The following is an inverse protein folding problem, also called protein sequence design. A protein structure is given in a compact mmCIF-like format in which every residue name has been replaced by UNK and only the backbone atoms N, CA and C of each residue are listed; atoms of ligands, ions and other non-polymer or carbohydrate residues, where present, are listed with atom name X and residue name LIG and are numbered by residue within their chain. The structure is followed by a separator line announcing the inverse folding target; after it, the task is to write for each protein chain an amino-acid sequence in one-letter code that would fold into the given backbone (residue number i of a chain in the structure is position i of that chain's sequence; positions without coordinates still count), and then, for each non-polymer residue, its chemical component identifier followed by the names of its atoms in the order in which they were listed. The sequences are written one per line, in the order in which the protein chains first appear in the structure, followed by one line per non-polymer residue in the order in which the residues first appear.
data_IF_099868604011
#
_entry.id   IF_099868604011
#
_cell.length_a   1.000
_cell.length_b   1.000
_cell.length_c   1.000
_cell.angle_alpha   90.00
_cell.angle_beta   90.00
_cell.angle_gamma   90.00
#
_symmetry.space_group_name_H-M   'P 1'
#
loop_
_entity.id
_entity.type
_entity.pdbx_description
1 polymer ?
#
# COMPACT_ATOMS: atom_id res chain seq x y z
N UNK A 1 3.56 21.92 -11.56
CA UNK A 1 3.19 20.05 -11.79
C UNK A 1 4.05 19.42 -11.79
N UNK A 2 5.83 19.48 -11.60
CA UNK A 2 7.15 18.68 -11.86
C UNK A 2 6.92 17.89 -10.10
N UNK A 3 6.00 18.59 -9.11
CA UNK A 3 6.36 17.94 -8.20
C UNK A 3 5.21 15.98 -7.69
N UNK A 4 4.56 16.51 -8.23
CA UNK A 4 3.27 14.98 -8.07
C UNK A 4 4.07 14.29 -8.33
N UNK A 5 4.57 14.15 -9.76
CA UNK A 5 4.84 12.62 -11.09
C UNK A 5 6.05 12.02 -10.21
N UNK A 6 6.58 12.61 -9.13
CA UNK A 6 7.95 12.56 -8.46
C UNK A 6 7.42 11.71 -7.00
N UNK A 7 6.62 11.64 -6.64
CA UNK A 7 6.12 10.83 -5.13
C UNK A 7 5.22 9.70 -5.74
N UNK A 8 4.71 9.47 -6.47
CA UNK A 8 4.21 8.29 -6.92
C UNK A 8 5.17 7.02 -7.79
N UNK A 9 5.94 7.76 -8.35
CA UNK A 9 6.86 7.22 -8.80
C UNK A 9 8.22 6.18 -7.92
N UNK A 10 8.36 6.43 -6.54
CA UNK A 10 8.42 6.35 -5.03
C UNK A 10 7.81 4.97 -5.00
N UNK A 11 6.42 4.67 -5.31
CA UNK A 11 5.81 3.91 -4.86
C UNK A 11 5.13 2.37 -6.04
N UNK A 12 5.51 3.29 -7.46
CA UNK A 12 5.45 2.51 -8.30
C UNK A 12 6.59 1.73 -8.88
N UNK A 13 7.33 2.27 -8.36
CA UNK A 13 9.10 1.44 -8.39
C UNK A 13 9.61 0.29 -7.04
N UNK A 14 8.83 0.59 -6.31
CA UNK A 14 8.91 -0.85 -5.43
C UNK A 14 8.25 -2.00 -5.65
N UNK A 15 6.94 -1.55 -6.58
CA UNK A 15 6.37 -3.07 -7.13
C UNK A 15 6.89 -4.12 -8.33
N UNK A 16 6.19 -5.07 -8.11
CA UNK A 16 6.40 -6.05 -8.92
C UNK A 16 6.22 -5.68 -10.11
N UNK A 17 7.32 -5.86 -11.56
CA UNK A 17 7.02 -5.41 -12.48
C UNK A 17 5.39 -5.40 -13.48
N UNK A 18 4.52 -6.64 -13.31
CA UNK A 18 3.39 -6.96 -13.75
C UNK A 18 2.24 -5.81 -12.66
N UNK A 19 2.37 -5.95 -11.75
CA UNK A 19 1.63 -5.42 -10.94
C UNK A 19 1.65 -3.36 -10.74
N UNK A 20 3.41 -3.25 -11.32
CA UNK A 20 3.41 -1.98 -11.43
C UNK A 20 2.85 -1.33 -12.63
N UNK A 21 2.84 -2.10 -13.66
CA UNK A 21 2.35 -1.78 -15.31
C UNK A 21 0.67 -1.46 -15.17
N UNK A 22 -0.11 -2.09 -14.26
CA UNK A 22 -1.47 -2.58 -13.87
C UNK A 22 -2.40 -1.17 -13.08
N UNK A 23 -0.72 -0.78 -12.19
CA UNK A 23 -1.06 0.77 -11.23
C UNK A 23 -0.43 1.44 -12.09
N UNK A 24 0.10 1.42 -13.12
CA UNK A 24 0.49 2.81 -14.02
C UNK A 24 -0.99 3.30 -14.89
N UNK A 25 -1.11 1.91 -15.41
CA UNK A 25 -2.21 1.79 -16.48
C UNK A 25 -3.68 2.69 -15.52
N UNK A 26 -4.16 2.34 -14.44
CA UNK A 26 -5.20 3.38 -13.67
C UNK A 26 -4.81 4.22 -13.27
N UNK A 27 -4.01 4.62 -12.76
CA UNK A 27 -3.02 5.94 -12.56
C UNK A 27 -3.14 7.21 -13.74
N UNK A 28 -3.52 6.76 -15.10
CA UNK A 28 -3.10 6.92 -16.15
C UNK A 28 -4.76 7.87 -16.56
N UNK A 29 -5.65 6.77 -15.91
CA UNK A 29 -7.01 7.36 -15.95
C UNK A 29 -7.34 8.15 -14.86
N UNK A 30 -6.81 8.63 -13.84
CA UNK A 30 -6.93 9.45 -13.00
C UNK A 30 -7.34 9.29 -11.59
N UNK A 31 -7.55 10.09 -10.29
CA UNK A 31 -8.20 9.84 -9.32
C UNK A 31 -7.07 9.50 -8.31
N UNK A 32 -7.06 9.46 -6.99
CA UNK A 32 -6.66 10.07 -6.00
C UNK A 32 -6.39 8.29 -5.31
N UNK A 33 -5.16 7.94 -5.49
CA UNK A 33 -4.71 6.69 -5.44
C UNK A 33 -4.31 6.53 -3.88
N UNK A 34 -4.84 5.66 -2.73
CA UNK A 34 -4.95 5.56 -1.59
C UNK A 34 -4.34 4.69 -0.70
N UNK A 35 -4.62 3.29 -0.99
CA UNK A 35 -4.11 2.10 -1.42
C UNK A 35 -4.17 1.26 -2.27
N UNK A 36 -2.95 0.11 -1.88
CA UNK A 36 -2.91 -0.79 -2.63
C UNK A 36 -2.41 -2.27 -1.80
N UNK A 37 -3.75 -2.95 -2.30
CA UNK A 37 -3.48 -4.44 -1.42
C UNK A 37 -3.04 -5.68 -2.14
N UNK A 38 -2.50 -6.07 -2.05
CA UNK A 38 -1.79 -7.28 -2.42
C UNK A 38 -1.98 -8.57 -1.46
N UNK A 39 -2.44 -9.31 -2.18
CA UNK A 39 -2.82 -10.86 -1.14
C UNK A 39 -2.24 -12.01 -2.22
N UNK A 40 -1.71 -13.02 -1.84
CA UNK A 40 -1.22 -14.08 -2.52
C UNK A 40 -2.59 -14.75 -2.85
N UNK A 41 -2.82 -15.23 -4.35
CA UNK A 41 -3.86 -15.94 -4.35
C UNK A 41 -4.94 -15.10 -4.47
N UNK A 42 -5.26 -13.90 -4.58
CA UNK A 42 -6.76 -13.03 -4.39
C UNK A 42 -5.92 -11.59 -5.56
N UNK A 43 -7.60 -11.57 -5.81
CA UNK A 43 -7.26 -10.36 -6.61
C UNK A 43 -6.44 -9.32 -6.10
N UNK A 44 -5.40 -8.48 -7.34
CA UNK A 44 -5.23 -6.95 -6.71
C UNK A 44 -6.41 -6.17 -6.40
N UNK A 45 -6.18 -5.19 -5.66
CA UNK A 45 -7.40 -4.33 -5.27
C UNK A 45 -6.56 -3.03 -4.50
N UNK A 46 -7.02 -2.22 -5.05
CA UNK A 46 -6.73 -0.50 -4.75
C UNK A 46 -7.77 0.29 -4.18
N UNK A 47 -7.73 1.01 -3.72
CA UNK A 47 -8.17 1.93 -3.40
C UNK A 47 -8.68 3.28 -3.75
N UNK A 48 -9.04 3.54 -4.61
CA UNK A 48 -9.12 5.17 -5.62
C UNK A 48 -10.55 6.22 -5.04
N UNK A 49 -10.27 7.41 -4.79
CA UNK A 49 -11.17 8.13 -4.07
C UNK A 49 -11.79 8.12 -3.29
N UNK A 50 -11.56 7.08 -2.47
CA UNK A 50 -12.19 6.54 -1.08
C UNK A 50 -13.51 5.04 -1.85
N UNK A 51 -13.10 4.94 -2.89
CA UNK A 51 -14.15 3.71 -3.53
C UNK A 51 -13.03 2.44 -3.85
N UNK A 52 -13.08 1.60 -3.69
CA UNK A 52 -12.45 -0.04 -3.74
C UNK A 52 -13.01 -0.25 -4.91
N UNK A 53 -11.79 -0.89 -5.51
CA UNK A 53 -11.42 -1.82 -7.36
C UNK A 53 -10.32 -2.58 -7.29
N UNK A 54 -11.12 -3.60 -7.55
CA UNK A 54 -10.49 -4.96 -8.07
C UNK A 54 -9.91 -4.11 -9.53
N UNK A 55 -8.50 -4.94 -9.68
CA UNK A 55 -7.40 -4.36 -10.57
C UNK A 55 -7.47 -5.62 -11.44
N UNK A 56 -7.08 -5.44 -12.72
CA UNK A 56 -7.59 -4.89 -14.22
C UNK A 56 -9.16 -4.55 -13.54
N UNK A 57 -9.68 -3.61 -14.57
CA UNK A 57 -11.28 -3.05 -14.34
C UNK A 57 -12.13 -3.88 -15.76
N UNK A 58 -11.29 -3.62 -16.59
CA UNK A 58 -11.51 -4.14 -17.96
C UNK A 58 -11.18 -5.54 -18.95
N UNK A 59 -10.78 -6.45 -17.79
CA UNK A 59 -10.30 -7.24 -17.97
C UNK A 59 -10.36 -8.92 -16.83
N UNK A 60 -10.16 -10.21 -16.95
CA UNK A 60 -9.88 -10.93 -15.46
C UNK A 60 -8.96 -10.50 -14.71
N UNK A 61 -9.49 -9.83 -12.86
CA UNK A 61 -8.84 -9.71 -11.99
C UNK A 61 -7.32 -10.50 -11.95
N UNK A 62 -6.29 -9.74 -12.18
CA UNK A 62 -5.13 -10.24 -11.70
C UNK A 62 -4.71 -10.67 -10.10
N UNK A 63 -4.84 -11.76 -10.05
CA UNK A 63 -4.96 -12.90 -9.32
C UNK A 63 -2.55 -12.38 -8.37
N UNK A 64 -2.88 -11.83 -7.66
CA UNK A 64 -1.62 -11.75 -7.08
C UNK A 64 -0.45 -13.40 -6.80
N UNK A 65 0.13 -13.08 -7.07
CA UNK A 65 1.58 -14.26 -6.75
C UNK A 65 2.28 -14.31 -5.80
N UNK A 66 2.82 -15.32 -5.65
CA UNK A 66 3.37 -15.41 -4.32
C UNK A 66 5.39 -14.45 -4.87
N UNK A 67 5.48 -14.45 -5.99
CA UNK A 67 6.76 -14.06 -6.88
C UNK A 67 6.92 -12.76 -7.19
N UNK A 68 5.35 -12.15 -6.93
CA UNK A 68 5.31 -10.69 -7.12
C UNK A 68 5.16 -10.10 -6.08
N UNK A 69 4.66 -10.65 -4.60
CA UNK A 69 4.76 -10.44 -3.46
C UNK A 69 6.09 -10.71 -2.90
N UNK A 70 6.71 -11.27 -3.57
CA UNK A 70 8.49 -11.36 -2.84
C UNK A 70 9.30 -10.04 -3.30
N UNK A 71 8.80 -10.13 -5.11
CA UNK A 71 10.02 -9.00 -5.65
C UNK A 71 9.65 -7.84 -4.86
N UNK A 72 8.57 -7.21 -4.65
CA UNK A 72 7.94 -6.72 -4.29
C UNK A 72 8.93 -6.13 -2.82
N UNK A 73 8.57 -6.79 -2.04
CA UNK A 73 9.30 -7.00 -0.94
C UNK A 73 11.04 -6.48 -1.33
N UNK A 74 11.77 -7.07 -2.13
CA UNK A 74 12.61 -7.10 -1.97
C UNK A 74 13.49 -5.96 -3.04
N UNK A 75 12.31 -5.21 -3.65
CA UNK A 75 12.44 -3.57 -4.05
C UNK A 75 12.15 -2.69 -3.10
N UNK A 76 11.22 -3.07 -2.12
CA UNK A 76 10.96 -2.45 -0.78
C UNK A 76 11.84 -2.81 0.31
N UNK A 77 12.57 -3.65 0.45
CA UNK A 77 13.85 -3.39 1.39
C UNK A 77 15.12 -3.09 0.59
N UNK A 78 15.40 -2.62 -0.10
CA UNK A 78 16.60 -1.78 -1.07
C UNK A 78 17.35 -3.48 -0.99
N UNK A 79 16.61 -4.68 -1.34
CA UNK A 79 17.48 -6.16 -0.57
C UNK A 79 18.22 -6.30 0.39
N UNK A 80 18.00 -5.53 1.16
CA UNK A 80 18.60 -5.33 2.95
C UNK A 80 17.12 -6.17 3.92
N UNK A 81 16.54 -7.02 3.78
CA UNK A 81 15.70 -7.50 4.62
C UNK A 81 16.31 -7.72 6.02
N UNK A 82 17.25 -7.85 6.54
CA UNK A 82 18.20 -7.87 7.66
C UNK A 82 17.56 -6.18 8.33
N UNK A 83 18.09 -5.22 7.72
CA UNK A 83 17.71 -4.00 8.25
C UNK A 83 16.08 -3.40 8.60
N UNK A 84 15.69 -4.46 8.30
CA UNK A 84 14.03 -4.10 8.42
C UNK A 84 13.46 -5.46 9.25
N UNK A 85 14.36 -6.76 9.79
CA UNK A 85 13.71 -7.06 10.65
C UNK A 85 13.06 -7.05 11.60
N UNK A 86 13.21 -6.01 12.64
CA UNK A 86 12.38 -5.20 13.63
C UNK A 86 11.07 -4.82 13.48
N UNK A 87 11.43 -3.96 12.32
CA UNK A 87 9.63 -3.64 11.48
C UNK A 87 8.92 -4.48 10.82
N UNK A 88 9.69 -5.59 9.91
CA UNK A 88 8.88 -6.72 9.36
C UNK A 88 8.49 -7.76 11.02
N UNK A 89 8.95 -7.73 11.99
CA UNK A 89 7.92 -8.58 12.97
C UNK A 89 7.16 -8.05 13.85
N UNK A 90 7.00 -6.46 13.61
CA UNK A 90 5.64 -5.58 14.31
C UNK A 90 4.74 -5.48 12.94
N UNK A 91 4.76 -6.18 11.73
CA UNK A 91 4.16 -6.34 10.69
C UNK A 91 3.85 -5.42 10.03
N UNK A 92 5.15 -4.29 10.15
CA UNK A 92 5.31 -3.00 8.88
C UNK A 92 6.38 -2.87 8.53
N UNK A 93 6.58 -2.27 7.11
CA UNK A 93 7.91 -1.49 6.78
C UNK A 93 7.47 -0.58 6.03
N UNK A 94 8.62 0.39 6.46
CA UNK A 94 9.10 2.18 6.07
C UNK A 94 9.22 2.21 4.90
N UNK A 95 8.22 2.68 4.33
CA UNK A 95 9.09 3.68 2.45
C UNK A 95 9.40 4.62 2.75
N UNK A 96 10.65 4.94 1.96
CA UNK A 96 10.81 6.37 1.93
C UNK A 96 9.91 7.46 1.08
N UNK A 97 9.45 8.57 1.27
CA UNK A 97 8.66 9.43 1.25
C UNK A 97 7.71 9.25 2.18
N UNK A 98 7.54 8.81 3.26
CA UNK A 98 6.78 8.97 4.24
C UNK A 98 5.26 7.91 3.89
N UNK A 99 5.22 7.07 3.28
CA UNK A 99 4.79 6.10 2.84
C UNK A 99 4.25 4.79 3.68
N UNK A 100 3.21 4.10 4.30
CA UNK A 100 3.21 3.11 5.04
C UNK A 100 2.84 1.98 4.86
N UNK A 101 3.76 0.84 5.03
CA UNK A 101 3.55 -0.85 4.02
C UNK A 101 3.18 -1.33 5.29
N UNK A 102 1.73 -2.10 5.55
CA UNK A 102 1.24 -3.25 6.35
C UNK A 102 1.91 -4.76 5.74
N UNK A 103 2.37 -5.46 6.41
CA UNK A 103 2.74 -6.58 6.10
C UNK A 103 2.58 -7.89 7.27
N UNK A 104 1.55 -8.82 6.25
CA UNK A 104 1.35 -9.83 7.05
C UNK A 104 1.47 -11.65 6.46
N UNK A 105 1.78 -12.05 7.45
CA UNK A 105 2.69 -13.81 6.42
C UNK A 105 2.76 -14.62 7.97
N UNK A 106 3.27 -15.56 7.96
CA UNK A 106 3.30 -16.95 8.51
C UNK A 106 4.01 -16.56 9.79
N UNK A 107 4.13 -16.29 10.79
CA UNK A 107 5.43 -15.94 11.60
C UNK A 107 5.67 -17.95 11.86
N UNK A 108 6.75 -18.06 12.34
CA UNK A 108 7.83 -18.96 12.80
C UNK A 108 8.07 -18.17 14.47
N UNK A 109 7.63 -19.34 15.35
CA UNK A 109 7.94 -19.23 16.65
C UNK A 109 8.69 -20.05 16.92
N UNK A 110 10.36 -19.58 17.41
CA UNK A 110 11.55 -20.54 17.75
C UNK A 110 11.34 -20.36 19.25
N UNK A 111 11.17 -21.29 20.30
CA UNK A 111 11.70 -21.11 21.50
C UNK A 111 10.81 -20.03 22.57
N UNK A 112 9.20 -19.89 22.18
CA UNK A 112 8.86 -18.66 22.26
C UNK A 112 9.21 -17.25 22.13
N UNK A 113 10.14 -17.15 21.17
CA UNK A 113 10.16 -15.84 20.83
C UNK A 113 10.20 -15.66 19.37
N UNK A 114 9.39 -14.71 19.25
CA UNK A 114 8.75 -14.51 17.66
C UNK A 114 10.62 -13.91 16.88
N UNK A 115 10.41 -15.07 15.99
CA UNK A 115 12.08 -15.38 15.11
C UNK A 115 11.81 -14.05 14.33
N UNK A 116 10.68 -14.20 13.11
CA UNK A 116 10.93 -13.49 11.96
C UNK A 116 9.43 -13.77 11.39
N UNK A 117 8.69 -12.95 10.51
CA UNK A 117 7.59 -13.13 9.56
C UNK A 117 8.46 -13.95 8.48
N UNK A 118 7.98 -15.05 8.32
CA UNK A 118 8.23 -15.79 7.09
C UNK A 118 7.39 -15.79 6.12
N UNK A 119 7.50 -15.99 5.18
CA UNK A 119 6.26 -16.11 3.89
C UNK A 119 5.20 -15.14 4.17
N UNK A 120 5.59 -14.07 3.63
CA UNK A 120 4.62 -12.66 3.78
C UNK A 120 3.86 -13.13 2.48
N UNK A 121 2.67 -13.00 2.90
CA UNK A 121 1.45 -13.65 1.92
C UNK A 121 0.54 -12.85 1.91
N UNK A 122 0.98 -10.96 2.39
CA UNK A 122 0.18 -10.01 1.74
C UNK A 122 0.69 -8.62 2.44
N UNK A 123 0.44 -7.64 1.34
CA UNK A 123 1.09 -6.38 1.67
C UNK A 123 -0.12 -5.60 1.85
N UNK A 124 -0.05 -4.34 2.33
CA UNK A 124 -0.92 -3.02 2.21
C UNK A 124 -0.06 -1.84 2.22
N UNK A 125 -0.22 -1.23 0.77
CA UNK A 125 0.85 0.21 0.70
C UNK A 125 -0.10 1.15 1.27
N UNK A 126 -0.02 2.24 2.18
CA UNK A 126 -0.67 3.36 2.12
C UNK A 126 0.05 4.63 1.57
N UNK A 127 -0.66 5.10 0.41
CA UNK A 127 0.11 6.00 0.12
C UNK A 127 0.25 7.45 1.27
N UNK A 128 1.22 8.15 1.53
CA UNK A 128 1.07 9.37 2.11
C UNK A 128 0.58 10.51 1.19
N UNK A 129 -0.77 10.70 0.95
CA UNK A 129 -1.23 12.05 0.41
C UNK A 129 -1.12 13.18 0.69
N UNK A 130 0.16 14.41 -0.08
CA UNK A 130 -0.01 15.47 -0.33
C UNK A 130 -0.86 15.81 -1.00
N UNK A 131 -2.56 15.90 -0.12
CA UNK A 131 -3.23 16.29 -0.69
C UNK A 131 -3.36 17.45 -1.74
N UNK A 132 -3.32 17.55 -2.67
CA UNK A 132 -3.81 18.46 -3.86
C UNK A 132 -5.05 18.21 -4.15
N UNK A 133 -6.19 18.88 -3.88
CA UNK A 133 -7.54 18.29 -4.35
C UNK A 133 -8.81 17.85 -3.23
N UNK A 134 -8.02 17.48 -2.64
CA UNK A 134 -8.95 16.68 -0.83
C UNK A 134 -9.44 17.60 -0.09
N UNK A 135 -8.62 18.89 0.12
CA UNK A 135 -9.18 20.16 0.95
C UNK A 135 -10.05 21.35 0.46
N UNK A 136 -10.31 20.98 -1.11
CA UNK A 136 -11.52 21.95 -1.58
C UNK A 136 -12.80 21.62 -1.75
N UNK A 137 -13.44 20.94 -1.27
CA UNK A 137 -14.48 20.26 -1.28
C UNK A 137 -14.56 19.57 0.09
N UNK A 138 -13.73 19.09 0.83
CA UNK A 138 -13.84 18.47 1.79
C UNK A 138 -14.08 19.59 3.13
N UNK A 139 -13.77 20.70 3.24
CA UNK A 139 -13.41 21.56 4.41
C UNK A 139 -14.77 22.17 4.94
N UNK A 140 -16.21 22.04 4.20
CA UNK A 140 -16.93 22.92 4.74
C UNK A 140 -17.40 21.47 5.75
N UNK A 141 -17.68 20.27 5.45
CA UNK A 141 -18.20 19.18 6.05
C UNK A 141 -17.57 18.40 7.22
N UNK A 142 -16.50 18.86 7.71
CA UNK A 142 -15.95 18.24 8.91
C UNK A 142 -16.07 19.37 10.17
N UNK A 143 -16.61 20.52 9.83
CA UNK A 143 -17.21 21.48 11.00
C UNK A 143 -18.84 21.46 10.91
N UNK A 144 -19.30 20.75 10.69
CA UNK A 144 -20.74 20.41 11.72
C UNK A 144 -21.39 19.27 12.65
N UNK A 145 -21.39 19.42 13.81
CA UNK A 145 -22.11 18.30 15.12
C UNK A 145 -20.90 17.61 15.52
N UNK A 146 -20.22 18.19 16.04
CA UNK A 146 -20.61 17.33 17.84
C UNK A 146 -20.77 18.71 18.48
N UNK A 147 -21.58 19.31 18.90
CA UNK A 147 -21.86 19.93 20.41
C UNK A 147 -22.46 18.84 21.01
N UNK A 148 -22.20 18.10 21.79
CA UNK A 148 -23.05 17.85 23.41
C UNK A 148 -21.71 17.21 24.43
N UNK A 149 -21.94 18.57 25.07
CA UNK A 149 -21.53 17.94 26.39
C UNK A 149 -22.87 19.09 27.57
N UNK A 150 -23.88 19.12 27.66
CA UNK A 150 -24.47 18.81 29.32
C UNK A 150 -23.77 18.97 30.28
N UNK A 151 -23.82 20.26 30.58
CA UNK A 151 -24.33 20.56 32.16
C UNK A 151 -25.56 21.51 32.14
#
# INVERSE_FOLDING_TARGET
MEKTGKKISHVTGVLARSVRIIIENILREGGALQEIRMRIGQPLTVMIDGEEQILPLKERAHIVTKEEIKETIEYMSRYSLYAYENELRQGFLTLEGGHRVGVAGKVIVDRGKVKNIQYISSLNIRIAHEVIGCADELIPYITKNKKYAIH
#
